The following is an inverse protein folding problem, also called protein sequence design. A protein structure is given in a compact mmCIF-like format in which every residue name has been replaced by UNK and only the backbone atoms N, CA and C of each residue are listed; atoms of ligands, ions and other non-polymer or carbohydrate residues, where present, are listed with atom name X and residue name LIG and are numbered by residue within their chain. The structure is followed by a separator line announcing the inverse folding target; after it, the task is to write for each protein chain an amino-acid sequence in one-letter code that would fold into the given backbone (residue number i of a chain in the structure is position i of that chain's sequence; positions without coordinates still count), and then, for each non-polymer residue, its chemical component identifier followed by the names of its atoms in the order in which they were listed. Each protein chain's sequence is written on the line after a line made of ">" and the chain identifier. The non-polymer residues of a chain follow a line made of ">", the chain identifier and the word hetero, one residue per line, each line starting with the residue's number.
data_IF_230282074115
#
_entry.id   IF_230282074115
#
_cell.length_a   1.000
_cell.length_b   1.000
_cell.length_c   1.000
_cell.angle_alpha   90.00
_cell.angle_beta   90.00
_cell.angle_gamma   90.00
#
_symmetry.space_group_name_H-M   'P 1'
#
loop_
_entity.id
_entity.type
_entity.pdbx_description
1 polymer ?
#
# COMPACT_ATOMS: atom_id res chain seq x y z
N UNK A 1 -7.08 12.71 16.23
CA UNK A 1 -6.79 10.83 16.35
C UNK A 1 -5.42 10.68 16.25
N UNK A 2 -4.73 9.66 16.51
CA UNK A 2 -3.37 9.52 16.25
C UNK A 2 -3.14 7.94 15.28
N UNK A 3 -2.19 7.76 14.64
CA UNK A 3 -2.63 6.33 13.65
C UNK A 3 -0.82 6.41 13.60
N UNK A 4 -0.43 4.94 13.62
CA UNK A 4 1.05 4.88 13.18
C UNK A 4 1.05 3.99 12.25
N UNK A 5 1.73 3.93 11.41
CA UNK A 5 1.99 3.25 9.75
C UNK A 5 3.46 2.40 10.48
N UNK A 6 3.67 1.52 10.31
CA UNK A 6 4.82 0.44 10.47
C UNK A 6 4.65 -0.29 8.78
N UNK A 7 5.81 -0.16 8.18
CA UNK A 7 5.41 -0.97 6.66
C UNK A 7 4.28 -1.40 6.08
N UNK A 8 3.45 -0.81 5.85
CA UNK A 8 2.14 -0.16 5.47
C UNK A 8 0.97 -1.16 6.12
N UNK A 9 1.56 -1.25 7.40
CA UNK A 9 0.39 -1.92 8.29
C UNK A 9 -0.15 -0.92 9.30
N UNK A 10 -1.14 -0.61 9.83
CA UNK A 10 -1.55 0.29 10.58
C UNK A 10 -2.28 -0.14 12.09
N UNK A 11 -1.36 0.59 12.78
CA UNK A 11 -2.39 0.74 14.49
C UNK A 11 -2.60 1.79 15.16
N UNK A 12 -3.37 2.07 16.05
CA UNK A 12 -3.94 2.84 16.92
C UNK A 12 -2.83 3.07 17.97
N UNK A 13 -2.39 1.73 18.82
CA UNK A 13 -1.27 2.40 19.55
C UNK A 13 0.27 2.20 19.18
N UNK A 14 0.62 2.98 19.66
CA UNK A 14 2.44 3.18 19.49
C UNK A 14 3.30 1.83 20.21
N UNK A 15 2.55 1.06 21.23
CA UNK A 15 3.03 0.06 22.02
C UNK A 15 3.34 -1.61 20.56
N UNK A 16 2.26 -1.07 20.04
CA UNK A 16 1.52 -1.74 19.40
C UNK A 16 2.69 -2.18 18.00
N UNK A 17 2.61 -1.00 17.44
CA UNK A 17 3.47 -0.48 16.15
C UNK A 17 5.23 -0.62 16.36
N UNK A 18 5.39 -0.04 17.47
CA UNK A 18 6.69 -0.46 18.19
C UNK A 18 7.00 -1.66 18.02
N UNK A 19 6.57 -3.22 18.76
CA UNK A 19 6.33 -4.54 18.51
C UNK A 19 6.46 -5.16 17.34
N UNK A 20 5.77 -4.80 16.49
CA UNK A 20 5.69 -5.00 15.07
C UNK A 20 6.95 -4.84 14.29
N UNK A 21 7.26 -3.18 14.38
CA UNK A 21 8.39 -3.00 13.65
C UNK A 21 9.89 -3.75 14.63
N UNK A 22 10.03 -4.31 15.50
CA UNK A 22 10.80 -4.86 16.08
C UNK A 22 10.58 -6.49 16.05
N UNK A 23 9.30 -6.79 15.70
CA UNK A 23 9.29 -7.92 15.25
C UNK A 23 10.10 -8.68 13.79
N UNK A 24 10.04 -7.34 12.57
CA UNK A 24 10.19 -7.46 11.58
C UNK A 24 11.43 -6.74 11.22
N UNK A 25 12.18 -6.38 12.13
CA UNK A 25 13.58 -5.66 12.29
C UNK A 25 13.81 -4.99 11.11
N UNK A 26 12.96 -3.67 11.35
CA UNK A 26 12.75 -2.80 10.49
C UNK A 26 13.26 -1.58 11.28
N UNK A 27 14.18 -0.51 10.96
CA UNK A 27 14.56 0.63 11.41
C UNK A 27 13.98 1.58 12.35
N UNK A 28 14.18 2.27 12.88
CA UNK A 28 13.38 3.38 14.05
C UNK A 28 12.84 4.14 13.19
N UNK A 29 12.93 4.31 12.06
CA UNK A 29 12.15 5.61 11.05
C UNK A 29 11.24 4.78 10.28
N UNK A 30 11.20 3.24 10.28
CA UNK A 30 10.04 2.78 9.79
C UNK A 30 8.44 3.25 9.90
N UNK A 31 8.41 3.67 11.28
CA UNK A 31 7.41 3.92 11.94
C UNK A 31 7.14 5.72 11.68
N UNK A 32 5.81 5.75 10.69
CA UNK A 32 5.35 6.97 10.85
C UNK A 32 4.12 7.62 11.95
N UNK A 33 4.14 8.08 12.60
CA UNK A 33 2.95 8.95 13.35
C UNK A 33 2.68 9.71 12.38
N UNK A 34 1.22 9.48 12.26
CA UNK A 34 0.13 10.82 11.55
C UNK A 34 -0.61 11.42 12.55
N UNK A 35 -1.21 12.87 12.66
CA UNK A 35 -1.19 13.10 13.79
C UNK A 35 -2.87 13.87 13.04
N UNK A 36 -4.33 13.39 13.14
CA UNK A 36 -5.48 14.07 12.15
C UNK A 36 -6.08 14.38 13.39
N UNK A 37 -6.24 15.78 13.23
CA UNK A 37 -6.61 17.01 13.48
C UNK A 37 -8.08 17.13 13.65
N UNK A 38 -8.91 17.27 12.67
CA UNK A 38 -9.85 17.50 12.54
C UNK A 38 -10.62 16.56 10.92
N UNK A 39 -11.55 16.72 10.46
CA UNK A 39 -12.63 16.13 9.63
C UNK A 39 -12.25 16.14 8.48
N UNK A 40 -11.42 17.42 8.14
CA UNK A 40 -10.81 17.68 6.44
C UNK A 40 -9.08 16.59 6.47
N UNK A 41 -8.45 16.80 7.46
CA UNK A 41 -7.33 16.03 7.28
C UNK A 41 -7.84 14.48 7.31
N UNK A 42 -8.75 13.78 8.39
CA UNK A 42 -9.24 12.74 7.97
C UNK A 42 -9.73 12.25 6.94
N UNK A 43 -10.41 13.36 5.90
CA UNK A 43 -10.93 13.40 4.29
C UNK A 43 -9.92 12.90 3.13
N UNK A 44 -9.04 13.84 3.87
CA UNK A 44 -8.00 14.27 2.79
C UNK A 44 -6.58 12.84 3.02
N UNK A 45 -6.44 12.31 4.05
CA UNK A 45 -5.30 10.95 4.27
C UNK A 45 -6.45 9.64 3.64
N UNK A 46 -7.85 10.10 3.99
CA UNK A 46 -8.61 8.72 3.49
C UNK A 46 -8.63 8.89 1.87
N UNK A 47 -8.66 9.95 1.02
CA UNK A 47 -8.46 10.38 -0.50
C UNK A 47 -7.53 9.92 -0.88
N UNK A 48 -6.42 9.89 -0.39
CA UNK A 48 -4.94 9.99 -0.75
C UNK A 48 -5.16 8.05 -0.56
N UNK A 49 -5.32 7.59 0.23
CA UNK A 49 -5.42 5.86 0.43
C UNK A 49 -6.37 5.61 -1.02
N UNK A 50 -7.43 6.16 -0.88
CA UNK A 50 -8.50 5.57 -2.24
C UNK A 50 -7.64 5.66 -3.55
N UNK A 51 -6.98 6.96 -3.84
CA UNK A 51 -6.94 7.46 -5.54
C UNK A 51 -5.31 8.36 -5.02
N UNK A 52 -4.07 7.39 -5.24
CA UNK A 52 -2.90 8.02 -4.66
C UNK A 52 -2.93 8.78 -5.38
N UNK A 53 -2.39 10.15 -5.17
CA UNK A 53 -1.99 11.23 -6.14
C UNK A 53 -1.07 10.56 -7.93
N UNK A 54 -1.84 10.78 -8.39
CA UNK A 54 -1.01 10.44 -9.58
C UNK A 54 0.37 10.94 -9.61
N UNK A 55 1.15 10.12 -9.98
CA UNK A 55 2.90 11.27 -9.52
C UNK A 55 2.90 11.93 -11.07
N UNK A 56 2.62 13.06 -10.61
CA UNK A 56 2.52 14.13 -11.85
C UNK A 56 2.46 15.91 -10.79
N UNK A 57 1.95 15.59 -10.15
CA UNK A 57 1.62 17.01 -9.39
C UNK A 57 2.73 17.18 -8.83
N UNK A 58 4.04 17.90 -9.25
CA UNK A 58 4.82 19.23 -9.09
C UNK A 58 5.45 18.98 -7.46
N UNK A 59 5.26 18.00 -7.15
CA UNK A 59 6.69 17.85 -5.78
C UNK A 59 7.74 16.61 -6.20
N UNK A 60 7.71 15.58 -7.22
CA UNK A 60 8.46 15.25 -7.99
C UNK A 60 9.66 15.44 -8.35
N UNK A 61 10.47 16.14 -7.35
CA UNK A 61 11.90 16.40 -7.66
C UNK A 61 13.22 14.70 -7.60
N UNK A 62 13.24 14.06 -7.67
CA UNK A 62 13.76 12.92 -7.84
C UNK A 62 13.13 11.74 -8.42
N UNK A 63 13.38 11.63 -9.38
CA UNK A 63 12.64 10.10 -10.15
C UNK A 63 13.95 9.69 -10.57
N UNK A 64 14.56 8.26 -9.77
CA UNK A 64 15.71 7.73 -10.09
C UNK A 64 14.98 6.92 -10.68
N UNK A 65 15.47 6.50 -12.09
CA UNK A 65 15.07 5.40 -13.11
C UNK A 65 14.83 4.28 -12.85
N UNK A 66 13.97 3.67 -12.56
CA UNK A 66 13.55 2.21 -12.69
C UNK A 66 14.66 1.48 -13.31
N UNK A 67 14.75 0.71 -12.66
CA UNK A 67 16.26 -0.20 -13.03
C UNK A 67 15.22 -1.23 -13.94
N UNK A 68 16.47 -1.31 -15.46
CA UNK A 68 15.17 -2.02 -15.98
C UNK A 68 14.85 -3.88 -15.62
N UNK A 69 15.78 -4.49 -15.36
CA UNK A 69 15.51 -5.43 -14.34
C UNK A 69 14.23 -5.52 -13.45
N UNK A 70 14.01 -4.59 -12.80
CA UNK A 70 12.52 -4.29 -12.53
C UNK A 70 11.42 -4.28 -13.21
N UNK A 71 11.23 -4.00 -14.88
CA UNK A 71 10.60 -3.90 -15.56
C UNK A 71 11.00 -5.39 -16.01
N UNK A 72 11.21 -5.97 -16.43
CA UNK A 72 11.76 -7.07 -17.20
C UNK A 72 11.30 -8.54 -16.20
N UNK A 73 11.19 -8.09 -14.44
CA UNK A 73 10.80 -9.03 -13.69
C UNK A 73 8.93 -8.86 -13.58
N UNK A 74 8.82 -7.58 -13.94
CA UNK A 74 7.25 -7.44 -13.78
C UNK A 74 6.37 -7.66 -15.02
N UNK A 75 7.18 -7.63 -15.97
CA UNK A 75 6.74 -8.53 -17.44
C UNK A 75 6.14 -9.95 -17.18
N UNK A 76 4.57 -9.72 -17.51
CA UNK A 76 3.85 -11.14 -17.68
C UNK A 76 3.63 -10.89 -19.26
N UNK A 77 3.90 -12.21 -19.68
CA UNK A 77 3.61 -12.98 -21.06
C UNK A 77 2.05 -12.71 -20.88
N UNK A 78 1.50 -11.87 -21.64
CA UNK A 78 0.19 -11.62 -22.64
C UNK A 78 -0.63 -13.29 -22.61
N UNK A 79 0.48 -14.09 -23.27
CA UNK A 79 -0.07 -15.36 -23.65
C UNK A 79 0.10 -16.99 -23.21
N UNK A 80 0.90 -16.22 -21.08
CA UNK A 80 0.67 -16.44 -20.42
C UNK A 80 -0.83 -16.80 -19.69
N UNK A 81 -0.98 -18.75 -19.99
CA UNK A 81 -2.47 -19.24 -20.02
C UNK A 81 -2.34 -19.47 -18.34
N UNK A 82 -3.27 -18.41 -18.16
CA UNK A 82 -3.61 -18.65 -16.18
C UNK A 82 -4.19 -20.00 -16.44
N UNK A 83 -3.44 -20.80 -15.44
CA UNK A 83 -4.20 -21.82 -14.57
C UNK A 83 -5.59 -21.87 -14.13
N UNK A 84 -6.04 -23.08 -14.66
CA UNK A 84 -8.14 -22.81 -14.83
C UNK A 84 -8.00 -22.81 -13.34
N UNK A 85 -7.58 -23.06 -12.30
CA UNK A 85 -7.98 -23.10 -10.76
C UNK A 85 -7.48 -21.60 -9.98
N UNK A 86 -6.91 -20.79 -10.71
CA UNK A 86 -6.55 -19.51 -10.75
C UNK A 86 -8.00 -18.97 -11.02
N UNK A 87 -8.34 -19.50 -12.29
CA UNK A 87 -9.53 -18.36 -13.16
C UNK A 87 -10.67 -18.84 -12.10
N UNK A 88 -10.84 -19.82 -12.02
CA UNK A 88 -12.22 -20.36 -11.21
C UNK A 88 -12.27 -19.55 -9.70
N UNK A 89 -11.09 -19.59 -8.96
CA UNK A 89 -10.72 -18.43 -8.21
C UNK A 89 -11.26 -17.48 -8.06
N UNK A 90 -10.37 -17.02 -8.83
CA UNK A 90 -10.93 -15.33 -8.87
C UNK A 90 -12.44 -15.02 -9.37
N UNK A 91 -12.79 -15.64 -10.62
CA UNK A 91 -14.57 -15.95 -10.85
C UNK A 91 -15.48 -15.85 -9.48
N UNK A 92 -15.12 -16.97 -8.44
CA UNK A 92 -15.97 -17.28 -7.33
C UNK A 92 -15.99 -15.90 -6.24
N UNK A 93 -14.57 -15.12 -6.03
CA UNK A 93 -14.51 -13.81 -5.28
C UNK A 93 -14.87 -12.65 -5.47
N UNK A 94 -15.02 -12.61 -6.76
CA UNK A 94 -15.85 -11.41 -7.73
C UNK A 94 -17.22 -11.69 -7.75
N UNK A 95 -17.88 -12.89 -7.89
CA UNK A 95 -19.46 -13.17 -7.97
C UNK A 95 -20.07 -13.24 -6.93
N UNK A 96 -18.91 -13.13 -5.52
CA UNK A 96 -19.68 -12.98 -3.98
C UNK A 96 -20.03 -11.45 -3.49
N UNK A 97 -19.22 -10.50 -4.16
CA UNK A 97 -19.53 -9.37 -3.79
C UNK A 97 -20.82 -8.02 -4.26
N UNK A 98 -22.05 -9.04 -4.39
CA UNK A 98 -23.26 -7.93 -4.78
C UNK A 98 -24.65 -8.61 -3.92
N UNK A 99 -24.03 -8.86 -2.90
CA UNK A 99 -25.50 -8.86 -2.09
C UNK A 99 -25.52 -8.09 -0.64
#
# INVERSE_FOLDING_TARGET
>A
MIVYNVGRRWFSLKADAETYRIGQKLPPDATIRISIVDRVQLASLLDALCEPPAPGDTAAAGTTPVPARVIDQAYVDPDFEIPRFLRESWARLTAGNGE
#
